data_IF_593179478041
#
_entry.id   IF_593179478041
#
_cell.length_a   1.000
_cell.length_b   1.000
_cell.length_c   1.000
_cell.angle_alpha   90.00
_cell.angle_beta   90.00
_cell.angle_gamma   90.00
#
_symmetry.space_group_name_H-M   'P 1'
#
loop_
_entity.id
_entity.type
_entity.pdbx_description
1 polymer ?
#
# COMPACT_ATOMS: atom_id res chain seq x y z
N UNK A 1 -33.89 -31.88 -23.11
CA UNK A 1 -32.96 -30.79 -21.34
C UNK A 1 -33.14 -29.49 -22.06
N UNK A 2 -33.15 -28.36 -21.75
CA UNK A 2 -33.01 -27.03 -22.05
C UNK A 2 -31.95 -26.69 -20.87
N UNK A 3 -30.87 -25.81 -21.54
CA UNK A 3 -29.74 -25.59 -21.08
C UNK A 3 -30.00 -24.16 -20.74
N UNK A 4 -29.83 -23.71 -19.16
CA UNK A 4 -29.96 -22.26 -18.70
C UNK A 4 -28.88 -21.52 -18.64
N UNK A 5 -29.54 -20.74 -19.75
CA UNK A 5 -28.52 -19.32 -20.18
C UNK A 5 -28.28 -18.74 -18.49
N UNK A 6 -27.45 -18.35 -18.05
CA UNK A 6 -27.56 -17.44 -16.84
C UNK A 6 -27.25 -16.27 -17.73
N UNK A 7 -28.27 -15.29 -17.52
CA UNK A 7 -28.19 -13.87 -18.19
C UNK A 7 -27.99 -13.11 -16.57
N UNK A 8 -26.64 -12.85 -16.71
CA UNK A 8 -25.88 -11.85 -15.98
C UNK A 8 -27.11 -10.75 -16.54
N UNK A 9 -27.61 -9.76 -15.59
CA UNK A 9 -28.70 -8.99 -15.76
C UNK A 9 -28.23 -7.51 -15.75
N UNK A 10 -28.56 -6.74 -16.41
CA UNK A 10 -27.68 -5.77 -17.12
C UNK A 10 -28.65 -4.69 -15.76
N UNK A 11 -28.38 -3.96 -14.64
CA UNK A 11 -28.71 -3.54 -13.93
C UNK A 11 -29.23 -1.95 -14.27
N UNK A 12 -29.70 -1.70 -15.09
CA UNK A 12 -30.50 -0.77 -15.88
C UNK A 12 -29.93 0.62 -14.81
N UNK A 13 -29.07 1.60 -15.36
CA UNK A 13 -28.77 2.79 -14.34
C UNK A 13 -30.71 3.65 -14.88
N UNK A 14 -30.90 4.01 -13.84
CA UNK A 14 -32.18 5.41 -13.66
C UNK A 14 -31.28 6.53 -14.35
N UNK A 15 -31.21 7.15 -15.05
CA UNK A 15 -30.77 8.56 -15.18
C UNK A 15 -31.78 9.40 -14.57
N UNK A 16 -31.40 10.45 -13.99
CA UNK A 16 -32.46 11.19 -13.34
C UNK A 16 -32.12 12.50 -14.08
N UNK A 17 -33.10 13.72 -14.45
CA UNK A 17 -32.97 14.79 -15.42
C UNK A 17 -31.87 15.45 -14.66
N UNK A 18 -30.99 15.61 -14.33
CA UNK A 18 -30.07 16.35 -13.33
C UNK A 18 -29.12 15.29 -13.86
N UNK A 19 -28.50 14.29 -14.58
CA UNK A 19 -27.79 13.85 -15.00
C UNK A 19 -27.32 14.04 -16.63
N UNK A 20 -28.46 14.81 -16.95
CA UNK A 20 -28.42 14.99 -18.47
C UNK A 20 -27.13 15.71 -18.78
N UNK A 21 -26.67 16.49 -18.28
CA UNK A 21 -25.83 17.52 -18.64
C UNK A 21 -24.13 16.74 -18.46
N UNK A 22 -24.27 15.88 -17.67
CA UNK A 22 -23.16 15.06 -17.23
C UNK A 22 -22.76 14.23 -18.30
N UNK A 23 -23.90 13.27 -18.79
CA UNK A 23 -24.03 12.31 -19.46
C UNK A 23 -23.84 12.32 -20.92
N UNK A 24 -24.35 14.28 -21.42
CA UNK A 24 -24.03 14.82 -22.64
C UNK A 24 -22.48 15.36 -22.68
N UNK A 25 -21.82 15.28 -21.86
CA UNK A 25 -20.48 16.11 -22.00
C UNK A 25 -19.37 14.55 -22.00
N UNK A 26 -19.87 13.48 -21.39
CA UNK A 26 -19.40 11.86 -21.41
C UNK A 26 -19.57 11.25 -22.51
N UNK A 27 -20.27 11.87 -23.23
CA UNK A 27 -20.61 11.25 -24.77
C UNK A 27 -20.09 12.02 -25.39
N UNK A 28 -19.89 12.98 -25.53
CA UNK A 28 -19.03 14.29 -26.34
C UNK A 28 -17.57 13.75 -26.27
N UNK A 29 -17.39 13.70 -24.53
CA UNK A 29 -15.85 13.27 -24.48
C UNK A 29 -15.46 11.93 -23.57
N UNK A 30 -15.89 10.97 -24.08
CA UNK A 30 -15.53 9.48 -23.65
C UNK A 30 -14.04 9.23 -22.41
N UNK A 31 -13.15 9.37 -23.03
CA UNK A 31 -12.24 9.54 -22.93
C UNK A 31 -11.52 10.87 -21.96
N UNK A 32 -11.95 11.91 -21.69
CA UNK A 32 -11.65 12.37 -21.09
C UNK A 32 -11.94 12.38 -18.98
N UNK A 33 -10.59 12.00 -18.52
CA UNK A 33 -10.66 11.59 -17.20
C UNK A 33 -11.40 12.72 -16.48
N UNK A 34 -11.45 14.37 -16.80
CA UNK A 34 -12.05 15.19 -15.96
C UNK A 34 -13.60 14.85 -16.60
N UNK A 35 -14.18 15.13 -17.13
CA UNK A 35 -15.48 14.95 -17.34
C UNK A 35 -15.83 13.61 -16.31
N UNK A 36 -15.59 12.56 -16.54
CA UNK A 36 -15.53 11.40 -15.34
C UNK A 36 -15.76 11.59 -14.08
N UNK A 37 -15.08 12.30 -13.61
CA UNK A 37 -14.45 12.53 -12.26
C UNK A 37 -15.82 14.11 -11.58
N UNK A 38 -15.72 14.52 -12.71
CA UNK A 38 -17.03 15.60 -12.46
C UNK A 38 -18.32 15.20 -12.21
N UNK A 39 -18.34 14.43 -12.49
CA UNK A 39 -20.09 13.37 -12.29
C UNK A 39 -20.08 12.64 -11.62
N UNK A 40 -18.82 11.80 -11.21
CA UNK A 40 -18.63 11.03 -9.83
C UNK A 40 -18.75 11.71 -8.68
N UNK A 41 -17.85 13.25 -8.55
CA UNK A 41 -18.14 14.46 -7.97
C UNK A 41 -19.56 14.68 -7.80
N UNK A 42 -20.23 14.88 -8.65
CA UNK A 42 -21.72 15.05 -8.61
C UNK A 42 -23.00 14.20 -7.67
N UNK A 43 -22.23 12.86 -8.29
CA UNK A 43 -23.17 11.60 -7.71
C UNK A 43 -22.45 11.16 -6.37
N UNK A 44 -21.22 12.15 -5.89
CA UNK A 44 -20.70 11.72 -4.35
C UNK A 44 -21.72 11.15 -3.35
N UNK A 45 -23.14 11.86 -3.20
CA UNK A 45 -23.69 11.62 -2.05
C UNK A 45 -25.03 10.70 -2.32
N UNK A 46 -25.02 10.24 -3.67
CA UNK A 46 -25.84 9.24 -4.31
C UNK A 46 -25.58 7.60 -3.50
N UNK A 47 -26.56 6.31 -3.71
CA UNK A 47 -26.27 5.44 -3.20
C UNK A 47 -24.74 4.32 -3.76
N UNK A 48 -24.01 3.61 -2.84
CA UNK A 48 -22.69 2.95 -3.18
C UNK A 48 -22.85 2.65 -4.68
N UNK A 49 -23.93 2.10 -4.86
CA UNK A 49 -24.12 1.06 -5.98
C UNK A 49 -24.52 1.94 -7.42
N UNK A 50 -24.48 3.15 -7.40
CA UNK A 50 -24.67 3.97 -8.32
C UNK A 50 -23.33 4.61 -8.80
N UNK A 51 -22.54 4.73 -7.56
CA UNK A 51 -21.31 5.28 -7.71
C UNK A 51 -20.13 4.32 -8.30
N UNK A 52 -20.40 3.09 -7.52
CA UNK A 52 -19.75 1.96 -8.54
C UNK A 52 -19.88 1.85 -9.49
N UNK A 53 -21.02 1.67 -9.85
CA UNK A 53 -21.49 1.17 -11.55
C UNK A 53 -20.70 2.66 -12.37
N UNK A 54 -21.39 4.30 -11.90
CA UNK A 54 -20.55 5.04 -12.79
C UNK A 54 -18.92 4.69 -12.89
N UNK A 55 -18.26 4.53 -11.82
CA UNK A 55 -16.89 4.43 -11.86
C UNK A 55 -16.55 3.16 -12.78
N UNK A 56 -17.17 2.07 -12.47
CA UNK A 56 -17.15 0.86 -13.94
C UNK A 56 -17.21 1.27 -14.93
N UNK A 57 -18.18 2.00 -15.24
CA UNK A 57 -18.25 3.02 -16.87
C UNK A 57 -17.23 3.74 -17.10
N UNK A 58 -16.65 4.37 -16.31
CA UNK A 58 -15.29 5.07 -16.55
C UNK A 58 -14.15 4.17 -16.98
N UNK A 59 -14.05 3.09 -16.12
CA UNK A 59 -12.48 2.51 -16.47
C UNK A 59 -12.89 1.32 -17.63
N UNK A 60 -14.34 1.43 -18.21
CA UNK A 60 -14.56 0.46 -18.94
C UNK A 60 -14.03 1.46 -20.24
N UNK A 61 -14.08 2.91 -20.44
CA UNK A 61 -13.94 3.73 -21.35
C UNK A 61 -12.53 3.81 -21.07
N UNK A 62 -11.62 4.10 -19.96
CA UNK A 62 -10.30 4.26 -19.54
C UNK A 62 -10.16 3.73 -18.66
N UNK A 63 -9.41 2.04 -19.00
CA UNK A 63 -8.97 0.99 -18.35
C UNK A 63 -7.32 1.92 -17.67
N UNK A 64 -6.20 2.66 -18.02
CA UNK A 64 -5.19 3.03 -18.48
C UNK A 64 -5.00 4.07 -17.15
N UNK A 65 -6.50 4.71 -16.70
CA UNK A 65 -6.54 6.24 -15.90
C UNK A 65 -6.17 6.05 -14.38
N UNK A 66 -4.92 6.42 -13.46
CA UNK A 66 -4.30 6.21 -12.54
C UNK A 66 -5.13 6.66 -11.97
N UNK A 67 -5.77 7.86 -11.70
CA UNK A 67 -6.27 8.63 -11.26
C UNK A 67 -8.19 7.92 -10.63
N UNK A 68 -8.82 7.74 -11.41
CA UNK A 68 -9.89 7.06 -11.39
C UNK A 68 -9.48 5.65 -10.53
N UNK A 69 -8.78 4.39 -11.11
CA UNK A 69 -8.74 3.47 -10.25
C UNK A 69 -8.22 3.51 -9.11
N UNK A 70 -7.68 4.65 -8.57
CA UNK A 70 -7.32 4.77 -7.38
C UNK A 70 -8.50 5.57 -6.31
N UNK A 71 -9.19 6.86 -6.93
CA UNK A 71 -10.04 7.25 -6.70
C UNK A 71 -11.49 5.98 -6.27
N UNK A 72 -11.50 5.25 -6.82
CA UNK A 72 -12.54 4.08 -6.93
C UNK A 72 -12.14 3.17 -5.89
N UNK A 73 -10.70 2.69 -6.06
CA UNK A 73 -10.47 1.54 -4.98
C UNK A 73 -10.80 2.25 -3.15
N UNK A 74 -10.08 3.68 -3.53
CA UNK A 74 -10.18 4.54 -2.28
C UNK A 74 -11.82 4.13 -1.86
N UNK A 75 -12.88 4.48 -2.88
CA UNK A 75 -14.03 4.75 -2.52
C UNK A 75 -14.55 3.19 -1.75
N UNK A 76 -14.57 2.33 -2.61
CA UNK A 76 -14.12 0.53 -2.30
C UNK A 76 -14.35 0.49 -1.24
N UNK A 77 -12.91 0.62 -0.43
CA UNK A 77 -12.37 0.29 0.44
C UNK A 77 -13.34 0.81 1.92
N UNK A 78 -13.71 2.49 1.44
CA UNK A 78 -14.39 2.86 2.79
C UNK A 78 -16.10 2.24 2.63
N UNK A 79 -16.24 1.99 1.64
CA UNK A 79 -17.64 1.31 1.51
C UNK A 79 -17.73 -0.06 2.50
N UNK A 80 -16.46 -0.94 2.84
CA UNK A 80 -16.03 -2.40 3.70
C UNK A 80 -15.67 -1.73 4.53
N UNK A 81 -15.25 -0.62 5.37
CA UNK A 81 -14.59 -0.29 6.56
C UNK A 81 -15.61 -0.38 7.48
N UNK A 82 -17.22 -0.11 7.75
CA UNK A 82 -17.78 -0.95 8.32
C UNK A 82 -18.32 -2.14 8.70
N UNK A 83 -17.77 -2.84 8.02
CA UNK A 83 -18.34 -4.08 7.54
C UNK A 83 -17.62 -5.12 8.56
N UNK A 84 -17.60 -6.64 9.31
CA UNK A 84 -16.76 -7.77 9.49
C UNK A 84 -15.90 -7.76 8.13
N UNK A 85 -14.65 -8.03 8.70
CA UNK A 85 -13.77 -8.79 7.80
C UNK A 85 -14.36 -10.26 6.91
N UNK A 86 -14.93 -11.03 7.33
CA UNK A 86 -15.51 -12.33 6.77
C UNK A 86 -16.84 -12.20 5.77
N UNK A 87 -17.14 -10.73 5.73
CA UNK A 87 -18.26 -10.12 4.46
C UNK A 87 -17.85 -10.59 3.14
N UNK A 88 -18.75 -11.06 2.17
CA UNK A 88 -18.31 -11.23 0.89
C UNK A 88 -17.73 -10.02 0.45
N UNK A 89 -18.18 -8.93 0.70
CA UNK A 89 -17.78 -7.42 -0.32
C UNK A 89 -16.38 -7.11 0.44
N UNK A 90 -15.65 -7.54 1.06
CA UNK A 90 -14.50 -7.46 1.44
C UNK A 90 -13.31 -8.31 0.17
N UNK A 91 -13.92 -9.97 -0.45
CA UNK A 91 -13.63 -10.22 -1.74
C UNK A 91 -13.66 -9.49 -2.67
N UNK A 92 -15.23 -8.85 -3.09
CA UNK A 92 -15.69 -7.81 -3.81
C UNK A 92 -14.46 -7.07 -4.47
N UNK A 93 -13.29 -6.20 -3.21
CA UNK A 93 -12.71 -5.05 -3.21
C UNK A 93 -11.75 -6.10 -3.15
N UNK A 94 -11.07 -7.72 -2.71
CA UNK A 94 -9.79 -7.73 -3.39
C UNK A 94 -10.09 -8.31 -4.84
N UNK A 95 -10.88 -8.33 -5.38
CA UNK A 95 -11.11 -8.66 -6.92
C UNK A 95 -10.92 -7.60 -7.46
N UNK A 96 -11.60 -6.55 -7.12
CA UNK A 96 -11.43 -5.49 -7.73
C UNK A 96 -9.68 -4.69 -7.60
N UNK A 97 -9.03 -4.97 -6.55
CA UNK A 97 -7.43 -4.71 -7.03
C UNK A 97 -6.40 -5.29 -7.54
N UNK A 98 -7.15 -6.88 -7.70
CA UNK A 98 -6.76 -7.92 -8.83
C UNK A 98 -7.10 -7.26 -10.27
N UNK A 99 -7.91 -6.49 -10.70
CA UNK A 99 -8.85 -5.95 -11.93
C UNK A 99 -7.83 -5.01 -11.84
N UNK A 100 -7.35 -3.97 -11.01
CA UNK A 100 -6.38 -2.97 -11.31
C UNK A 100 -5.13 -3.54 -11.82
N UNK A 101 -4.68 -4.07 -10.40
CA UNK A 101 -3.11 -4.51 -11.27
C UNK A 101 -2.91 -4.87 -12.47
N UNK A 102 -3.77 -5.59 -13.36
CA UNK A 102 -3.84 -5.62 -14.58
C UNK A 102 -3.36 -4.62 -15.65
N UNK A 103 -3.64 -3.37 -15.20
CA UNK A 103 -3.51 -2.61 -16.04
C UNK A 103 -2.53 -1.18 -14.95
N UNK A 104 -2.28 -1.29 -13.79
CA UNK A 104 -1.65 -0.78 -13.04
C UNK A 104 -0.27 -1.36 -12.24
N UNK A 105 0.41 -2.66 -12.48
CA UNK A 105 0.66 -3.29 -12.09
C UNK A 105 2.18 -2.87 -12.16
N UNK A 106 2.46 -1.41 -12.59
CA UNK A 106 4.05 -0.67 -12.69
C UNK A 106 3.73 0.53 -11.33
N UNK A 107 2.57 0.48 -10.72
CA UNK A 107 2.37 1.96 -9.89
C UNK A 107 2.40 1.53 -8.66
N UNK A 108 3.65 1.85 -7.22
CA UNK A 108 3.71 1.34 -6.14
C UNK A 108 2.71 1.63 -5.24
N UNK A 109 1.72 2.68 -5.26
CA UNK A 109 0.61 3.08 -4.30
C UNK A 109 -0.35 1.86 -4.41
N UNK A 110 -1.09 1.37 -5.58
CA UNK A 110 -2.00 0.80 -5.71
C UNK A 110 -1.47 -0.83 -4.81
N UNK A 111 -0.02 -1.47 -4.95
CA UNK A 111 0.52 -2.41 -4.49
C UNK A 111 0.43 -2.17 -2.76
N UNK A 112 0.93 -0.53 -2.62
CA UNK A 112 0.81 -0.65 -1.05
C UNK A 112 -0.58 -0.41 -0.42
N UNK A 113 -1.80 -0.14 -1.28
CA UNK A 113 -2.75 0.16 -0.50
C UNK A 113 -3.40 -1.13 -0.39
N UNK A 114 -3.28 -2.26 -1.43
CA UNK A 114 -3.78 -3.80 -1.61
C UNK A 114 -3.38 -4.50 -0.67
N UNK A 115 -1.85 -4.23 -0.45
CA UNK A 115 -1.21 -5.27 0.78
C UNK A 115 -1.19 -4.43 2.04
N UNK A 116 -1.50 -3.49 2.15
CA UNK A 116 -2.60 -2.74 3.65
C UNK A 116 -3.89 -3.02 3.83
N UNK A 117 -4.63 -3.51 3.00
CA UNK A 117 -5.96 -4.31 3.21
C UNK A 117 -6.25 -5.29 3.09
N UNK A 118 -5.32 -6.62 2.52
CA UNK A 118 -4.90 -7.93 2.96
C UNK A 118 -4.39 -7.86 4.31
N UNK A 119 -3.40 -7.17 4.97
CA UNK A 119 -3.12 -7.29 6.20
C UNK A 119 -4.09 -6.93 7.35
N UNK A 120 -4.63 -6.02 6.83
CA UNK A 120 -6.03 -5.39 7.82
C UNK A 120 -7.08 -6.71 8.00
N UNK A 121 -7.11 -7.40 6.53
CA UNK A 121 -8.13 -8.81 6.37
C UNK A 121 -6.86 -9.89 7.10
N UNK A 122 -6.06 -9.15 7.96
CA UNK A 122 -5.37 -11.30 8.88
C UNK A 122 -5.09 -12.42 7.59
N UNK A 123 -4.89 -12.09 6.23
CA UNK A 123 -5.40 -13.05 5.28
C UNK A 123 -3.59 -13.40 5.12
N UNK A 124 -2.87 -14.02 6.22
CA UNK A 124 -1.36 -14.14 6.01
C UNK A 124 -1.06 -14.54 4.59
N UNK A 125 -0.88 -15.71 4.37
CA UNK A 125 -1.15 -16.48 2.73
C UNK A 125 -0.91 -15.40 1.78
N UNK A 126 -1.67 -14.95 1.56
CA UNK A 126 -1.79 -14.28 0.32
C UNK A 126 -1.11 -13.41 0.71
N UNK A 127 -1.36 -12.25 1.60
CA UNK A 127 -0.69 -10.87 1.76
C UNK A 127 0.89 -11.58 1.31
N UNK A 128 1.52 -12.40 1.77
CA UNK A 128 2.79 -12.25 2.15
C UNK A 128 3.06 -12.91 0.30
N UNK A 129 2.02 -14.31 -0.08
CA UNK A 129 2.56 -13.77 -1.91
C UNK A 129 2.09 -12.39 -2.38
N UNK A 130 1.36 -11.85 -2.32
CA UNK A 130 1.30 -10.25 -2.92
C UNK A 130 2.48 -9.49 -2.63
N UNK A 131 2.99 -9.43 -1.48
CA UNK A 131 4.26 -8.49 -1.24
C UNK A 131 5.55 -9.42 -2.14
N UNK A 132 5.33 -10.30 -2.51
CA UNK A 132 6.33 -11.06 -3.15
C UNK A 132 5.94 -10.77 -4.92
N UNK A 133 4.76 -10.74 -5.33
CA UNK A 133 4.26 -10.27 -6.69
C UNK A 133 4.82 -8.96 -6.65
N UNK A 134 4.47 -7.71 -5.90
CA UNK A 134 4.66 -6.55 -5.71
C UNK A 134 5.87 -6.28 -6.35
N UNK A 135 7.37 -7.18 -5.36
CA UNK A 135 8.75 -6.69 -5.53
C UNK A 135 8.82 -7.49 -6.66
N UNK A 136 8.26 -8.35 -7.39
CA UNK A 136 8.62 -9.09 -8.72
C UNK A 136 8.02 -7.90 -9.87
N UNK A 137 6.81 -6.97 -9.98
CA UNK A 137 6.41 -6.25 -10.86
C UNK A 137 6.99 -5.30 -10.70
N UNK A 138 7.51 -4.47 -9.71
CA UNK A 138 7.89 -3.08 -9.36
C UNK A 138 9.78 -2.86 -10.06
N UNK A 139 10.29 -2.12 -10.25
CA UNK A 139 11.52 -1.65 -10.41
C UNK A 139 12.21 -1.95 -9.29
N UNK A 140 13.62 -2.16 -8.71
CA UNK A 140 14.35 -2.11 -7.51
C UNK A 140 14.23 -0.60 -6.82
N UNK A 141 14.60 0.21 -8.10
CA UNK A 141 14.52 1.84 -7.39
C UNK A 141 13.41 2.34 -6.70
N UNK A 142 12.29 1.20 -6.52
CA UNK A 142 10.74 1.45 -6.23
C UNK A 142 10.88 0.59 -4.67
N UNK A 143 11.55 -0.59 -4.48
CA UNK A 143 11.69 -1.54 -3.56
C UNK A 143 11.86 -0.78 -1.67
N UNK A 144 12.40 0.36 -2.21
CA UNK A 144 12.21 1.07 -0.50
C UNK A 144 11.01 1.46 -0.33
N UNK A 145 10.19 1.64 -0.89
CA UNK A 145 8.79 1.57 -0.75
C UNK A 145 7.96 0.49 0.11
N UNK A 146 8.46 -0.81 -0.21
CA UNK A 146 7.17 -1.68 0.24
C UNK A 146 7.96 -2.46 1.29
N UNK A 147 9.33 -2.56 1.26
CA UNK A 147 10.01 -3.21 2.25
C UNK A 147 9.46 -2.94 3.37
N UNK A 148 9.15 -1.29 4.37
CA UNK A 148 9.19 -1.04 5.50
C UNK A 148 7.35 -2.00 5.77
N UNK A 149 6.57 -1.71 5.11
CA UNK A 149 5.27 -2.31 4.66
C UNK A 149 5.58 -3.66 5.15
N UNK A 150 6.18 -4.60 4.52
CA UNK A 150 6.20 -5.55 4.54
C UNK A 150 7.13 -6.33 5.87
N UNK A 151 7.90 -5.60 6.13
CA UNK A 151 9.24 -5.63 7.66
C UNK A 151 8.06 -5.83 8.80
N UNK A 152 7.25 -4.36 8.72
CA UNK A 152 5.84 -4.41 9.47
C UNK A 152 4.77 -5.53 9.88
N UNK A 153 4.93 -6.21 8.19
CA UNK A 153 3.83 -7.38 8.34
C UNK A 153 4.40 -8.58 8.99
N UNK A 154 5.96 -8.58 8.98
CA UNK A 154 6.43 -9.93 9.53
C UNK A 154 6.32 -9.83 11.04
N UNK A 155 6.88 -8.72 11.64
CA UNK A 155 6.76 -8.23 12.77
C UNK A 155 5.80 -8.47 13.50
N UNK A 156 4.29 -8.26 12.76
CA UNK A 156 2.90 -8.32 13.33
C UNK A 156 2.45 -9.60 13.57
N UNK A 157 2.98 -11.39 13.40
CA UNK A 157 2.48 -12.30 13.18
C UNK A 157 3.85 -13.15 13.54
N UNK A 158 3.27 -14.12 14.64
CA UNK A 158 4.94 -14.94 15.26
C UNK A 158 5.41 -15.83 14.34
N UNK A 159 5.87 -15.91 12.95
CA UNK A 159 6.43 -16.65 11.85
C UNK A 159 7.82 -16.18 11.74
N UNK A 160 9.30 -16.85 12.71
CA UNK A 160 9.74 -16.55 12.66
C UNK A 160 10.85 -17.11 11.19
N UNK A 161 10.67 -18.03 10.95
CA UNK A 161 10.92 -18.94 9.68
C UNK A 161 10.70 -17.93 8.41
N UNK A 162 10.05 -17.53 8.31
CA UNK A 162 9.29 -16.62 7.13
C UNK A 162 9.52 -14.99 7.09
N UNK A 163 9.61 -14.78 8.62
CA UNK A 163 10.68 -13.50 8.88
C UNK A 163 12.03 -13.33 8.29
N UNK A 164 13.00 -14.60 9.37
CA UNK A 164 14.00 -14.70 8.77
C UNK A 164 14.43 -14.15 7.11
N UNK A 165 13.60 -15.15 6.47
CA UNK A 165 13.94 -14.75 4.70
C UNK A 165 13.33 -14.03 4.30
N UNK A 166 12.64 -13.28 4.60
CA UNK A 166 12.50 -12.38 4.38
C UNK A 166 13.42 -10.77 3.91
N UNK A 167 13.62 -10.74 5.59
CA UNK A 167 15.12 -10.05 5.81
C UNK A 167 15.83 -10.59 5.63
N UNK A 168 16.65 -11.31 5.43
CA UNK A 168 17.93 -11.95 4.49
C UNK A 168 17.21 -11.96 3.09
N UNK A 169 16.20 -11.52 2.92
CA UNK A 169 16.68 -11.08 0.73
C UNK A 169 15.94 -9.78 1.17
N UNK A 170 15.79 -8.85 2.48
CA UNK A 170 16.29 -7.32 2.20
C UNK A 170 17.20 -6.67 2.23
N UNK A 171 18.30 -7.25 3.13
CA UNK A 171 19.89 -7.10 3.52
C UNK A 171 20.75 -7.61 2.40
N UNK A 172 20.10 -8.08 1.43
CA UNK A 172 20.99 -8.03 0.43
C UNK A 172 20.60 -6.69 -0.97
N UNK A 173 19.82 -6.16 -0.74
CA UNK A 173 19.26 -5.13 -0.92
C UNK A 173 20.19 -3.39 -0.21
N UNK A 174 19.61 -3.61 0.69
CA UNK A 174 19.96 -2.44 1.72
C UNK A 174 20.86 -3.01 2.84
N UNK A 175 22.45 -3.68 2.75
CA UNK A 175 23.03 -3.83 3.90
C UNK A 175 23.46 -3.27 4.96
N UNK A 176 23.02 -1.64 4.91
CA UNK A 176 22.88 -0.91 5.89
C UNK A 176 21.91 -1.14 6.98
N UNK A 177 21.02 -1.11 6.64
CA UNK A 177 19.95 -1.93 7.76
C UNK A 177 20.19 -3.13 8.31
N UNK A 178 21.13 -3.82 8.56
CA UNK A 178 21.34 -4.87 9.07
C UNK A 178 21.19 -5.18 10.69
N UNK A 179 21.27 -3.32 10.52
CA UNK A 179 21.09 -3.39 12.91
C UNK A 179 19.44 -4.28 13.12
N UNK A 180 18.37 -3.15 12.09
CA UNK A 180 17.21 -3.55 12.59
C UNK A 180 16.74 -5.56 12.32
N UNK A 181 17.79 -5.89 11.55
CA UNK A 181 17.30 -7.42 11.45
C UNK A 181 17.74 -8.15 12.91
N UNK A 182 19.17 -7.37 13.21
CA UNK A 182 19.95 -8.23 14.68
C UNK A 182 18.65 -8.15 15.72
N UNK A 183 18.12 -6.77 16.16
CA UNK A 183 17.24 -6.27 16.92
C UNK A 183 15.79 -7.30 16.30
N UNK A 184 15.66 -7.57 15.26
CA UNK A 184 14.59 -8.43 15.36
C UNK A 184 14.56 -9.91 15.66
N UNK A 185 15.89 -10.39 15.85
CA UNK A 185 16.50 -11.69 15.82
C UNK A 185 17.06 -11.72 17.42
N UNK A 186 17.18 -10.75 18.24
CA UNK A 186 16.89 -10.94 19.63
C UNK A 186 15.76 -10.85 19.49
N UNK A 187 14.76 -9.93 19.47
CA UNK A 187 13.06 -10.14 19.96
C UNK A 187 12.76 -11.64 19.85
N UNK A 188 13.25 -12.37 18.84
CA UNK A 188 12.62 -13.74 18.57
C UNK A 188 13.61 -14.83 19.07
N UNK A 189 14.95 -14.36 20.32
CA UNK A 189 15.74 -15.29 20.99
C UNK A 189 16.49 -15.86 20.62
N UNK A 190 16.54 -15.66 19.49
CA UNK A 190 17.40 -16.50 18.07
C UNK A 190 19.00 -15.95 18.50
N UNK A 191 19.66 -15.61 19.37
CA UNK A 191 20.91 -15.02 19.71
C UNK A 191 22.21 -15.49 19.03
N UNK A 192 21.79 -16.71 18.78
CA UNK A 192 23.11 -17.64 17.79
C UNK A 192 23.05 -16.63 16.89
N UNK A 193 22.10 -16.70 16.13
CA UNK A 193 22.42 -15.92 14.51
C UNK A 193 22.46 -14.56 14.89
N UNK A 194 21.91 -14.01 15.63
CA UNK A 194 21.85 -12.48 16.11
C UNK A 194 23.80 -12.12 16.10
N UNK A 195 23.97 -12.98 16.78
CA UNK A 195 25.90 -12.79 17.16
C UNK A 195 26.21 -12.80 16.11
N UNK A 196 26.42 -13.87 15.42
CA UNK A 196 26.90 -14.41 14.05
C UNK A 196 26.99 -13.33 13.27
N UNK A 197 25.71 -12.53 13.04
CA UNK A 197 25.61 -11.65 12.41
C UNK A 197 25.46 -10.21 12.42
N UNK A 198 26.04 -10.12 13.87
CA UNK A 198 26.35 -8.45 14.54
C UNK A 198 28.12 -8.60 14.34
N UNK A 199 28.83 -9.97 14.93
CA UNK A 199 30.49 -10.22 14.83
C UNK A 199 30.83 -9.92 13.28
N UNK A 200 29.85 -10.26 12.19
CA UNK A 200 29.77 -10.54 10.53
C UNK A 200 29.83 -8.75 10.18
N UNK A 201 29.16 -7.74 10.92
CA UNK A 201 29.05 -6.50 10.68
C UNK A 201 30.05 -5.64 11.44
N UNK A 202 30.21 -6.08 12.30
CA UNK A 202 31.74 -5.03 13.46
C UNK A 202 32.99 -5.74 12.64
N UNK A 203 33.29 -6.65 11.71
CA UNK A 203 33.82 -6.96 10.81
C UNK A 203 34.17 -6.17 9.68
N UNK A 204 33.37 -5.56 9.21
CA UNK A 204 33.00 -5.04 8.42
C UNK A 204 33.36 -3.20 8.50
N UNK A 205 34.82 -3.44 7.77
CA UNK A 205 35.48 -1.65 8.16
C UNK A 205 34.26 -0.66 7.23
N UNK A 206 33.35 -1.40 6.03
CA UNK A 206 32.58 -0.23 5.51
C UNK A 206 31.56 -0.23 5.41
N UNK A 207 31.33 -0.70 7.10
CA UNK A 207 29.73 -0.50 7.47
C UNK A 207 29.13 0.98 8.09
N UNK A 208 28.33 1.65 7.43
CA UNK A 208 28.18 2.96 8.21
C UNK A 208 26.85 2.60 8.21
N UNK A 209 26.48 2.69 10.19
CA UNK A 209 25.41 2.63 10.90
C UNK A 209 24.57 3.59 10.57
N UNK A 210 23.55 3.55 10.46
CA UNK A 210 22.34 4.72 10.44
C UNK A 210 21.84 5.28 11.55
N UNK A 211 22.16 4.76 12.51
CA UNK A 211 22.22 5.45 14.50
C UNK A 211 23.30 6.16 14.83
N UNK A 212 24.63 5.53 14.28
CA UNK A 212 25.90 6.31 14.47
C UNK A 212 26.29 7.38 13.71
N UNK A 213 25.62 8.05 12.23
CA UNK A 213 25.87 9.51 11.91
C UNK A 213 25.32 10.63 12.83
N UNK A 214 26.27 11.58 13.26
CA UNK A 214 26.83 12.12 14.56
C UNK A 214 25.98 13.57 13.72
N UNK A 215 25.39 14.04 12.56
CA UNK A 215 24.72 15.11 11.97
C UNK A 215 23.61 15.39 12.39
N UNK A 216 23.18 14.73 13.48
CA UNK A 216 21.42 15.16 14.33
C UNK A 216 22.20 15.78 15.75
N UNK A 217 22.87 15.67 16.12
CA UNK A 217 23.00 16.20 17.46
C UNK A 217 24.61 17.53 17.64
N UNK A 218 24.73 18.29 16.68
CA UNK A 218 25.85 19.59 16.87
C UNK A 218 24.18 20.83 16.35
N UNK A 219 23.22 21.10 16.87
CA UNK A 219 22.68 22.21 16.94
C UNK A 219 22.34 22.39 18.57
N UNK A 220 22.93 23.55 19.06
CA UNK A 220 22.35 23.98 20.28
C UNK A 220 22.85 23.66 21.79
N UNK A 221 23.85 24.37 21.86
CA UNK A 221 24.25 24.59 23.28
C UNK A 221 25.26 25.99 23.47
N UNK A 222 25.22 27.13 22.86
CA UNK A 222 25.78 27.75 23.56
C UNK A 222 25.17 28.92 24.54
N UNK A 223 24.57 28.04 25.32
CA UNK A 223 24.04 28.79 26.88
C UNK A 223 25.05 29.43 27.87
N UNK A 224 25.10 30.84 27.90
CA UNK A 224 25.89 31.90 28.75
C UNK A 224 25.55 30.92 29.92
N UNK A 225 26.22 31.21 30.35
CA UNK A 225 26.91 32.05 31.54
C UNK A 225 27.69 31.40 32.53
N UNK A 226 29.41 32.41 32.90
CA UNK A 226 29.81 31.93 34.16
C UNK A 226 30.59 33.74 34.40
N UNK A 227 29.77 33.74 35.73
CA UNK A 227 30.08 35.36 36.15
C UNK A 227 31.73 34.60 36.94
N UNK A 228 32.15 35.69 37.04
CA UNK A 228 33.15 36.10 38.23
C UNK A 228 34.06 37.29 38.04
N UNK A 229 34.25 38.08 38.60
CA UNK A 229 34.49 38.75 40.25
C UNK A 229 34.10 39.69 40.15
N UNK A 230 33.26 40.30 41.31
CA UNK A 230 33.27 41.27 41.98
C UNK A 230 33.88 41.50 43.14
N UNK A 231 35.59 42.53 43.15
CA UNK A 231 36.09 43.01 44.83
C UNK A 231 36.76 43.94 44.50
N UNK A 232 36.38 45.09 45.47
CA UNK A 232 36.55 46.32 45.66
C UNK A 232 37.40 47.05 44.83
#
# INVERSE_FOLDING_TARGET
MPEQETGSGKQELFFEEEDLQYEEEILRNPFSVKCWIRYIEFKQNASKHILNLIYERALKELPGSYKLWYNYLKQRRKQVKSRCVTDPSYEEVNNCHERSLVFMHKMPRIWLDYCQFLMDQCRITRTRRTFDRALRALPITQHHRIWPLYLKFVRLYPLPETAVRVYRRYLKLSPENAEEYIEYLRSIDRLDEAAVRLAAIVNDERFLSKEGNPTTNCGMSSATSSRRIQTR
#
